data_IF_842536110647
#
_entry.id   IF_842536110647
#
_cell.length_a   1.000
_cell.length_b   1.000
_cell.length_c   1.000
_cell.angle_alpha   90.00
_cell.angle_beta   90.00
_cell.angle_gamma   90.00
#
_symmetry.space_group_name_H-M   'P 1'
#
loop_
_entity.id
_entity.type
_entity.pdbx_description
1 polymer ?
#
# COMPACT_ATOMS: atom_id res chain seq x y z
N UNK A 1 104.22 -77.53 8.23
CA UNK A 1 104.62 -78.27 9.28
C UNK A 1 105.41 -77.86 10.01
N UNK A 2 105.55 -77.81 11.28
CA UNK A 2 106.19 -77.48 12.53
C UNK A 2 107.11 -78.16 12.15
N UNK A 3 108.33 -76.84 11.75
CA UNK A 3 110.07 -77.64 11.99
C UNK A 3 110.64 -77.41 13.41
N UNK A 4 111.00 -78.72 14.10
CA UNK A 4 111.16 -78.83 14.84
C UNK A 4 112.82 -78.93 14.69
N UNK A 5 113.59 -77.81 15.10
CA UNK A 5 114.85 -77.60 14.39
C UNK A 5 116.00 -78.45 15.85
N UNK A 6 115.04 -79.34 17.03
CA UNK A 6 116.47 -80.10 17.54
C UNK A 6 116.24 -81.35 16.87
N UNK A 7 114.84 -82.01 15.82
CA UNK A 7 114.98 -83.02 15.46
C UNK A 7 116.22 -82.66 14.12
N UNK A 8 116.09 -81.75 13.54
CA UNK A 8 116.67 -81.11 12.53
C UNK A 8 118.32 -81.21 12.83
N UNK A 9 118.77 -80.69 13.76
CA UNK A 9 120.13 -81.08 14.46
C UNK A 9 120.39 -81.71 14.65
N UNK A 10 119.72 -83.00 15.22
CA UNK A 10 120.15 -84.39 15.25
C UNK A 10 120.33 -84.76 13.71
N UNK A 11 119.31 -84.71 13.21
CA UNK A 11 119.81 -85.22 11.43
C UNK A 11 120.73 -84.72 10.81
N UNK A 12 121.03 -83.67 11.35
CA UNK A 12 122.15 -83.19 10.19
C UNK A 12 123.58 -83.16 11.19
N UNK A 13 123.58 -83.53 12.46
CA UNK A 13 124.89 -84.38 13.13
C UNK A 13 124.95 -85.37 12.84
N UNK A 14 123.73 -86.40 12.84
CA UNK A 14 123.48 -87.81 12.15
C UNK A 14 124.57 -88.17 11.17
N UNK A 15 124.02 -87.01 9.82
CA UNK A 15 124.81 -87.51 8.49
C UNK A 15 126.13 -86.79 8.37
N UNK A 16 126.59 -85.65 9.28
CA UNK A 16 127.57 -85.50 9.47
C UNK A 16 128.87 -86.69 9.84
N UNK A 17 128.11 -86.87 11.00
CA UNK A 17 129.13 -88.44 11.34
C UNK A 17 129.28 -89.74 10.79
N UNK A 18 128.07 -89.63 9.62
CA UNK A 18 128.03 -91.10 8.96
C UNK A 18 129.27 -90.57 7.10
N UNK A 19 129.22 -89.62 6.78
CA UNK A 19 130.10 -89.27 6.14
C UNK A 19 131.77 -89.46 6.81
N UNK A 20 131.51 -88.12 8.13
CA UNK A 20 132.99 -89.08 8.20
C UNK A 20 133.61 -90.12 9.13
N UNK A 21 132.39 -91.16 9.25
CA UNK A 21 132.91 -92.60 9.30
C UNK A 21 133.61 -93.35 8.06
N UNK A 22 132.96 -93.11 6.74
CA UNK A 22 133.69 -93.64 6.03
C UNK A 22 135.15 -92.99 5.63
N UNK A 23 136.35 -92.21 6.04
CA UNK A 23 137.17 -91.47 5.96
C UNK A 23 137.78 -92.48 7.32
N UNK A 24 137.44 -93.31 8.20
CA UNK A 24 138.44 -93.68 8.80
C UNK A 24 139.23 -94.66 8.67
N UNK A 25 140.19 -94.20 8.87
CA UNK A 25 141.66 -95.57 8.68
C UNK A 25 142.19 -96.22 10.34
N UNK A 26 141.58 -97.78 9.60
CA UNK A 26 141.21 -98.62 10.97
C UNK A 26 142.59 -99.15 11.25
N UNK A 27 143.68 -98.82 10.36
CA UNK A 27 144.78 -99.44 9.99
C UNK A 27 145.74 -98.89 11.17
N UNK A 28 145.32 -97.73 11.51
CA UNK A 28 146.41 -96.84 12.71
C UNK A 28 145.81 -97.40 13.98
N UNK A 29 144.90 -97.89 14.31
CA UNK A 29 144.30 -98.56 15.61
C UNK A 29 144.15 -100.34 16.02
N UNK A 30 145.02 -101.00 14.80
CA UNK A 30 144.86 -102.33 14.65
C UNK A 30 145.64 -102.99 15.68
N UNK A 31 144.75 -103.55 17.00
CA UNK A 31 145.53 -104.39 18.07
C UNK A 31 145.09 -103.92 19.45
N UNK A 32 144.94 -102.81 19.16
CA UNK A 32 144.38 -101.66 20.10
C UNK A 32 142.77 -102.13 21.02
N UNK A 33 142.71 -102.32 22.33
CA UNK A 33 141.22 -102.09 22.71
C UNK A 33 140.71 -100.69 23.52
N UNK A 34 139.53 -100.61 23.72
CA UNK A 34 139.55 -99.37 24.59
C UNK A 34 137.98 -100.51 24.95
N UNK A 35 137.74 -98.67 25.73
CA UNK A 35 136.39 -98.94 26.98
C UNK A 35 137.12 -98.97 28.41
N UNK A 36 135.83 -98.74 29.32
CA UNK A 36 136.10 -99.55 30.93
C UNK A 36 136.82 -100.40 30.92
N UNK A 37 136.50 -101.66 30.23
CA UNK A 37 137.17 -103.21 30.40
C UNK A 37 137.96 -103.36 29.15
N UNK A 38 137.99 -102.80 28.65
CA UNK A 38 138.71 -103.15 27.05
C UNK A 38 138.08 -103.81 26.37
N UNK A 39 136.82 -103.90 26.34
CA UNK A 39 135.72 -104.53 25.44
C UNK A 39 135.40 -104.32 23.88
N UNK A 40 136.18 -102.87 23.34
CA UNK A 40 136.07 -102.79 22.20
C UNK A 40 137.27 -102.79 21.47
N UNK A 41 136.95 -103.44 20.20
CA UNK A 41 138.35 -102.64 18.96
C UNK A 41 138.08 -101.56 18.24
N UNK A 42 138.42 -100.70 18.21
CA UNK A 42 138.17 -99.24 17.02
C UNK A 42 136.70 -99.75 16.03
N UNK A 43 136.98 -101.16 15.51
CA UNK A 43 135.85 -101.57 14.08
C UNK A 43 134.49 -101.81 14.93
N UNK A 44 134.34 -102.59 16.29
CA UNK A 44 133.42 -102.87 16.78
C UNK A 44 132.95 -101.30 17.64
N UNK A 45 133.55 -100.18 17.43
CA UNK A 45 132.83 -98.81 18.55
C UNK A 45 132.77 -97.88 16.95
N UNK A 46 132.99 -98.04 15.85
CA UNK A 46 132.61 -97.55 14.56
C UNK A 46 131.45 -98.48 14.06
N UNK A 47 131.41 -100.01 14.04
CA UNK A 47 129.83 -100.25 14.02
C UNK A 47 129.12 -99.95 15.46
N UNK A 48 128.88 -99.76 16.31
CA UNK A 48 128.06 -99.53 17.35
C UNK A 48 127.50 -98.23 16.99
N UNK A 49 128.79 -97.23 16.84
CA UNK A 49 127.63 -95.96 16.01
C UNK A 49 127.04 -96.03 14.98
N UNK A 50 127.49 -96.98 14.08
CA UNK A 50 126.09 -97.04 12.93
C UNK A 50 125.15 -97.43 12.94
N UNK A 51 125.16 -98.51 14.29
CA UNK A 51 123.55 -99.28 14.68
C UNK A 51 122.74 -97.88 15.41
N UNK A 52 123.45 -96.96 16.18
CA UNK A 52 123.01 -95.80 16.96
C UNK A 52 122.71 -94.51 15.82
N UNK A 53 122.77 -94.27 14.94
CA UNK A 53 122.40 -93.44 13.67
C UNK A 53 121.63 -93.66 13.01
N UNK A 54 121.26 -95.25 12.99
CA UNK A 54 120.21 -96.31 12.27
C UNK A 54 119.16 -96.22 12.74
N UNK A 55 119.78 -96.30 14.82
CA UNK A 55 118.06 -96.26 15.45
C UNK A 55 117.50 -94.61 15.38
N UNK A 56 118.75 -93.81 15.43
CA UNK A 56 118.31 -91.90 15.53
C UNK A 56 117.81 -91.57 13.90
N UNK A 57 117.53 -92.68 12.51
CA UNK A 57 117.25 -92.29 11.44
C UNK A 57 115.51 -92.63 11.33
N UNK A 58 115.09 -93.68 12.50
CA UNK A 58 114.11 -94.00 13.04
C UNK A 58 113.03 -92.95 13.25
N UNK A 59 113.91 -92.67 14.25
CA UNK A 59 113.30 -91.92 15.16
C UNK A 59 112.86 -90.27 14.46
N UNK A 60 114.03 -90.09 13.80
CA UNK A 60 113.79 -88.42 12.92
C UNK A 60 113.07 -88.63 12.03
N UNK A 61 112.80 -89.79 11.08
CA UNK A 61 112.00 -89.87 10.28
C UNK A 61 110.52 -90.18 10.75
N UNK A 62 109.69 -90.38 11.89
CA UNK A 62 108.41 -90.36 12.95
C UNK A 62 109.02 -89.19 13.55
N UNK A 63 109.13 -88.06 12.63
CA UNK A 63 109.14 -86.62 13.84
C UNK A 63 107.78 -86.41 15.39
N UNK A 64 106.46 -86.72 15.02
CA UNK A 64 105.84 -86.60 15.40
C UNK A 64 105.43 -87.64 16.68
N UNK A 65 106.34 -88.95 16.56
CA UNK A 65 106.45 -89.94 17.64
C UNK A 65 107.25 -89.40 18.51
N UNK A 66 108.06 -88.74 17.82
CA UNK A 66 110.02 -88.89 19.15
C UNK A 66 109.50 -87.02 19.70
N UNK A 67 108.63 -86.54 19.33
CA UNK A 67 108.50 -85.43 20.12
C UNK A 67 106.93 -86.05 21.24
N UNK A 68 106.28 -86.88 20.94
CA UNK A 68 105.38 -87.73 21.95
C UNK A 68 106.86 -88.55 23.09
N UNK A 69 107.29 -89.04 22.67
CA UNK A 69 108.09 -89.56 23.47
C UNK A 69 109.51 -88.91 24.16
N UNK A 70 109.62 -87.87 23.56
CA UNK A 70 110.92 -87.00 23.91
C UNK A 70 110.59 -85.60 24.75
N UNK A 71 111.29 -84.80 25.56
CA UNK A 71 111.17 -83.71 25.48
C UNK A 71 112.14 -82.80 24.93
N UNK A 72 112.24 -81.71 24.60
CA UNK A 72 113.02 -80.82 24.10
C UNK A 72 114.72 -81.02 24.52
N UNK A 73 114.78 -81.47 26.06
CA UNK A 73 115.94 -81.46 26.52
C UNK A 73 116.54 -82.59 26.24
N UNK A 74 115.91 -84.08 26.01
CA UNK A 74 116.37 -84.76 25.85
C UNK A 74 117.21 -84.66 24.40
N UNK A 75 116.03 -83.92 23.49
CA UNK A 75 116.67 -84.00 22.09
C UNK A 75 118.13 -83.23 21.91
N UNK A 76 118.52 -82.31 22.96
CA UNK A 76 119.18 -81.32 22.88
C UNK A 76 120.54 -82.29 23.32
N UNK A 77 120.12 -82.87 24.28
CA UNK A 77 121.70 -83.95 24.63
C UNK A 77 121.63 -85.43 24.19
N UNK A 78 120.57 -85.39 23.21
CA UNK A 78 121.02 -86.42 22.34
C UNK A 78 121.71 -85.57 21.03
N UNK A 79 121.42 -84.78 20.65
CA UNK A 79 122.75 -83.83 19.83
C UNK A 79 123.66 -83.35 20.18
N UNK A 80 124.20 -83.18 21.29
CA UNK A 80 125.53 -82.96 22.21
C UNK A 80 126.21 -83.96 22.50
N UNK A 81 125.72 -85.61 22.44
CA UNK A 81 126.34 -86.45 22.36
C UNK A 81 126.99 -86.86 20.60
N UNK A 82 126.07 -86.91 19.88
CA UNK A 82 126.45 -86.66 18.47
C UNK A 82 127.41 -86.01 18.08
N UNK A 83 127.64 -84.66 18.75
CA UNK A 83 128.38 -83.42 18.38
C UNK A 83 129.52 -84.05 19.08
N UNK A 84 129.76 -84.92 20.20
CA UNK A 84 131.19 -84.95 21.09
C UNK A 84 131.76 -86.20 20.16
N UNK A 85 130.39 -87.07 19.55
CA UNK A 85 131.27 -88.25 18.39
C UNK A 85 132.06 -88.21 17.45
N UNK A 86 131.01 -86.90 16.46
CA UNK A 86 131.84 -86.50 15.37
C UNK A 86 133.19 -85.71 15.62
N UNK A 87 133.41 -85.07 16.88
CA UNK A 87 134.84 -84.60 16.94
C UNK A 87 135.98 -85.69 17.62
N UNK A 88 135.44 -86.66 18.27
CA UNK A 88 136.06 -87.74 18.61
C UNK A 88 136.44 -88.98 17.78
N UNK A 89 135.77 -89.22 16.87
CA UNK A 89 135.61 -90.17 15.80
C UNK A 89 137.12 -90.67 15.10
N UNK A 90 138.10 -89.72 15.04
CA UNK A 90 139.51 -89.83 14.62
C UNK A 90 140.21 -90.47 15.92
N UNK A 91 139.58 -90.11 16.87
CA UNK A 91 140.46 -90.56 18.62
C UNK A 91 139.41 -91.73 19.37
N UNK A 92 140.10 -93.01 19.33
CA UNK A 92 139.05 -93.72 20.01
C UNK A 92 139.23 -93.77 21.69
N UNK A 93 140.19 -93.42 21.96
CA UNK A 93 140.14 -93.17 23.25
C UNK A 93 139.33 -92.15 24.53
N UNK A 94 138.35 -91.81 23.65
CA UNK A 94 137.30 -90.70 24.31
C UNK A 94 136.14 -91.17 23.53
N UNK A 95 136.06 -91.82 22.35
CA UNK A 95 134.77 -92.22 21.58
C UNK A 95 134.01 -92.92 22.43
N UNK A 96 134.44 -93.71 23.24
CA UNK A 96 133.59 -94.95 23.64
C UNK A 96 132.47 -94.14 24.62
N UNK A 97 132.99 -93.35 25.46
CA UNK A 97 132.33 -92.56 26.65
C UNK A 97 130.63 -92.30 26.20
N UNK A 98 130.53 -91.52 24.78
CA UNK A 98 129.98 -90.50 24.10
C UNK A 98 129.18 -91.78 23.35
N UNK A 99 129.49 -92.54 22.67
CA UNK A 99 129.03 -93.87 22.51
C UNK A 99 128.13 -94.45 23.54
N UNK A 100 128.50 -94.78 24.59
CA UNK A 100 127.52 -95.39 25.90
C UNK A 100 126.56 -94.30 26.31
N UNK A 101 127.00 -93.14 26.36
CA UNK A 101 125.83 -92.26 26.95
C UNK A 101 124.84 -92.50 25.87
N UNK A 102 125.12 -92.03 24.58
CA UNK A 102 123.85 -92.00 23.62
C UNK A 102 123.25 -93.28 23.32
N UNK A 103 123.86 -94.98 23.54
CA UNK A 103 122.94 -95.79 23.76
C UNK A 103 122.03 -95.70 25.05
N UNK A 104 122.84 -95.01 26.34
CA UNK A 104 122.04 -95.20 27.30
C UNK A 104 120.23 -94.11 27.07
N UNK A 105 120.70 -92.92 26.14
CA UNK A 105 119.32 -92.34 26.31
C UNK A 105 118.46 -92.60 24.81
N UNK A 106 119.37 -93.32 23.87
CA UNK A 106 118.49 -94.60 22.97
C UNK A 106 117.71 -95.29 23.22
N UNK A 107 117.95 -96.15 24.30
CA UNK A 107 117.31 -97.19 25.11
C UNK A 107 115.96 -96.98 25.45
N UNK A 108 115.48 -95.35 26.11
CA UNK A 108 114.21 -95.47 26.25
C UNK A 108 113.50 -94.85 25.83
N UNK A 109 113.66 -94.77 24.49
CA UNK A 109 112.64 -94.69 22.97
C UNK A 109 112.02 -96.09 22.78
N UNK A 110 112.56 -97.12 22.70
CA UNK A 110 112.43 -98.48 22.43
C UNK A 110 112.35 -98.69 20.84
N UNK A 111 113.32 -98.02 19.92
CA UNK A 111 113.18 -97.61 18.56
C UNK A 111 113.01 -98.96 17.83
N UNK A 112 113.77 -100.36 18.56
CA UNK A 112 113.69 -101.30 17.51
C UNK A 112 112.24 -102.47 17.58
N UNK A 113 110.89 -101.34 18.49
CA UNK A 113 109.20 -102.41 18.35
C UNK A 113 109.11 -101.02 17.97
N UNK A 114 109.20 -100.24 16.61
CA UNK A 114 108.68 -99.11 15.94
C UNK A 114 108.02 -99.80 15.36
N UNK A 115 106.87 -100.17 15.49
CA UNK A 115 106.11 -100.85 14.04
C UNK A 115 105.17 -99.77 12.81
N UNK A 116 105.73 -99.80 11.62
CA UNK A 116 104.78 -98.68 10.98
C UNK A 116 103.26 -98.43 11.56
N UNK A 117 102.56 -99.68 11.71
CA UNK A 117 100.99 -99.91 12.01
C UNK A 117 101.09 -99.34 12.97
N UNK A 118 101.43 -98.83 14.24
CA UNK A 118 101.42 -98.53 15.49
C UNK A 118 101.35 -96.99 15.36
N UNK A 119 102.28 -96.28 14.59
CA UNK A 119 102.51 -95.02 14.09
C UNK A 119 101.23 -94.46 13.63
N UNK A 120 100.88 -95.43 12.22
CA UNK A 120 99.47 -94.46 12.03
C UNK A 120 98.21 -94.93 12.82
N UNK A 121 98.22 -96.10 13.37
CA UNK A 121 97.15 -96.26 14.23
C UNK A 121 97.07 -94.94 15.45
N UNK A 122 98.24 -94.75 16.13
CA UNK A 122 98.04 -93.61 17.05
C UNK A 122 97.77 -92.09 16.12
N UNK A 123 98.15 -91.67 15.53
CA UNK A 123 97.76 -90.58 14.24
C UNK A 123 96.06 -90.57 14.24
N UNK A 124 95.53 -91.73 13.77
CA UNK A 124 94.25 -91.69 14.00
C UNK A 124 93.57 -91.77 15.24
N UNK A 125 94.11 -92.29 16.32
CA UNK A 125 93.46 -91.53 17.92
C UNK A 125 93.39 -90.34 17.66
N UNK A 126 94.68 -89.64 17.46
CA UNK A 126 94.52 -88.20 17.83
C UNK A 126 93.59 -87.50 16.87
N UNK A 127 93.27 -87.76 15.44
CA UNK A 127 92.30 -87.09 14.54
C UNK A 127 91.05 -87.61 15.26
N UNK A 128 90.98 -88.75 15.55
CA UNK A 128 89.31 -88.79 16.16
C UNK A 128 88.88 -88.02 17.17
N UNK A 129 90.22 -87.71 18.09
CA UNK A 129 90.38 -87.23 19.41
C UNK A 129 89.74 -85.59 18.75
N UNK A 130 90.78 -85.11 18.10
CA UNK A 130 90.55 -83.58 17.78
C UNK A 130 89.06 -83.80 17.08
N UNK A 131 88.69 -84.48 16.12
CA UNK A 131 87.41 -84.73 15.45
C UNK A 131 86.28 -84.24 16.72
N UNK A 132 86.71 -84.89 17.52
CA UNK A 132 85.42 -85.21 18.68
C UNK A 132 84.87 -83.84 19.37
N UNK A 133 86.59 -83.18 19.58
CA UNK A 133 86.58 -82.34 20.27
C UNK A 133 85.57 -80.76 19.04
N UNK A 134 86.11 -80.94 17.81
CA UNK A 134 85.05 -80.23 16.97
C UNK A 134 84.15 -80.43 16.99
N UNK A 135 83.52 -81.45 16.99
CA UNK A 135 82.06 -82.02 16.79
C UNK A 135 81.03 -81.63 18.45
N UNK A 136 81.69 -81.57 19.37
CA UNK A 136 81.34 -81.28 20.78
C UNK A 136 81.26 -79.92 20.59
N UNK A 137 81.98 -78.54 19.92
CA UNK A 137 82.02 -77.18 20.08
C UNK A 137 80.77 -77.22 19.05
N UNK A 138 80.69 -77.69 17.75
CA UNK A 138 79.51 -77.44 16.67
C UNK A 138 78.59 -77.99 17.64
N UNK A 139 78.33 -78.69 18.05
CA UNK A 139 76.74 -79.09 19.15
C UNK A 139 76.33 -78.36 19.58
N UNK A 140 77.36 -77.61 20.48
CA UNK A 140 77.06 -76.50 21.75
C UNK A 140 76.65 -75.45 21.03
N UNK A 141 76.98 -74.92 19.43
CA UNK A 141 76.92 -73.62 18.98
C UNK A 141 75.37 -73.70 18.57
N UNK A 142 75.06 -75.28 17.66
CA UNK A 142 73.75 -75.36 17.30
C UNK A 142 73.01 -75.83 18.33
N UNK A 143 73.23 -76.00 19.39
CA UNK A 143 71.94 -75.52 20.79
C UNK A 143 71.90 -74.41 21.75
N UNK A 144 72.87 -73.71 21.15
CA UNK A 144 72.61 -72.13 21.73
C UNK A 144 72.04 -71.66 20.87
N UNK A 145 72.08 -71.50 18.91
CA UNK A 145 71.63 -70.92 18.19
C UNK A 145 69.81 -71.52 18.34
N UNK A 146 69.63 -72.91 18.65
CA UNK A 146 68.31 -73.07 18.64
C UNK A 146 67.75 -72.54 19.70
N UNK A 147 68.22 -72.21 21.29
CA UNK A 147 67.48 -71.70 22.16
C UNK A 147 67.31 -70.25 21.57
N UNK A 148 68.01 -69.30 20.94
CA UNK A 148 67.68 -68.11 20.39
C UNK A 148 66.78 -68.19 19.30
N UNK A 149 66.69 -69.07 18.12
CA UNK A 149 65.19 -69.38 17.60
C UNK A 149 64.15 -69.64 18.45
N UNK A 150 64.30 -70.28 19.02
CA UNK A 150 62.73 -70.55 20.29
C UNK A 150 62.31 -69.01 20.54
N UNK A 151 63.20 -68.64 21.23
CA UNK A 151 62.90 -66.96 22.27
C UNK A 151 62.30 -66.13 21.25
N UNK A 152 63.28 -66.05 20.20
CA UNK A 152 62.58 -65.35 18.73
C UNK A 152 61.33 -65.70 17.98
N UNK A 153 60.70 -66.80 18.70
CA UNK A 153 59.80 -67.26 17.55
C UNK A 153 58.61 -66.97 18.53
N UNK A 154 58.88 -67.36 20.23
CA UNK A 154 57.89 -66.93 20.78
C UNK A 154 57.45 -65.42 20.74
N UNK A 155 59.01 -64.33 20.67
CA UNK A 155 58.38 -63.03 20.65
C UNK A 155 58.03 -62.88 19.70
N UNK A 156 57.82 -63.58 18.09
CA UNK A 156 57.37 -63.19 17.10
C UNK A 156 55.76 -63.39 17.06
N UNK A 157 55.10 -64.84 17.83
CA UNK A 157 53.70 -65.00 18.29
C UNK A 157 53.01 -64.03 18.98
N UNK A 158 53.97 -63.25 19.90
CA UNK A 158 53.37 -62.33 20.46
C UNK A 158 53.12 -60.83 20.01
N UNK A 159 54.39 -60.77 19.27
CA UNK A 159 54.14 -59.38 18.47
C UNK A 159 52.62 -59.78 17.12
N UNK A 160 52.94 -60.87 16.75
CA UNK A 160 51.89 -61.00 15.81
C UNK A 160 50.28 -61.45 16.59
N UNK A 161 50.12 -61.91 17.47
CA UNK A 161 48.70 -61.60 18.67
C UNK A 161 48.39 -60.06 18.94
N UNK A 162 49.54 -58.95 19.30
CA UNK A 162 49.31 -57.69 19.37
C UNK A 162 49.00 -56.89 18.04
N UNK A 163 49.13 -57.27 17.30
CA UNK A 163 49.30 -56.72 15.70
C UNK A 163 47.53 -56.89 15.09
N UNK A 164 47.32 -58.32 15.13
CA UNK A 164 46.18 -58.49 15.22
C UNK A 164 44.79 -58.34 16.16
N UNK A 165 45.32 -58.08 17.33
CA UNK A 165 44.21 -57.38 18.28
C UNK A 165 43.95 -55.46 18.30
N UNK A 166 45.09 -55.01 17.53
CA UNK A 166 45.37 -53.72 17.37
C UNK A 166 44.68 -53.44 15.62
N UNK A 167 44.89 -54.42 14.66
CA UNK A 167 44.13 -55.00 12.88
C UNK A 167 42.49 -55.04 13.85
N UNK A 168 42.31 -55.23 14.65
CA UNK A 168 40.55 -55.81 14.90
C UNK A 168 40.26 -54.26 15.04
N UNK A 169 40.75 -53.95 16.66
CA UNK A 169 40.08 -52.31 17.00
C UNK A 169 40.43 -51.15 15.83
N UNK A 170 41.60 -51.23 15.13
CA UNK A 170 41.11 -50.49 14.07
C UNK A 170 40.07 -50.52 12.83
N UNK A 171 39.28 -51.92 12.80
CA UNK A 171 38.28 -52.36 11.82
C UNK A 171 37.23 -51.86 12.80
N UNK A 172 37.20 -52.14 14.25
CA UNK A 172 36.12 -51.25 14.34
C UNK A 172 35.95 -49.99 14.93
N UNK A 173 36.82 -49.35 14.81
CA UNK A 173 36.73 -48.06 14.79
C UNK A 173 36.28 -47.00 13.47
N UNK A 174 37.20 -48.03 12.52
CA UNK A 174 36.30 -47.33 10.96
C UNK A 174 34.94 -47.49 10.26
N UNK A 175 34.53 -49.10 11.31
CA UNK A 175 33.14 -49.27 10.84
C UNK A 175 32.05 -47.56 11.85
N UNK A 176 32.50 -47.49 13.10
CA UNK A 176 31.91 -46.48 13.76
C UNK A 176 31.78 -45.05 12.96
N UNK A 177 33.15 -44.63 12.62
CA UNK A 177 33.44 -44.01 11.56
C UNK A 177 32.80 -43.64 10.26
N UNK A 178 32.46 -45.00 9.56
CA UNK A 178 31.37 -45.23 8.77
C UNK A 178 29.89 -45.06 9.23
N UNK A 179 29.50 -45.03 10.07
CA UNK A 179 27.91 -44.80 11.08
C UNK A 179 27.97 -43.48 10.90
N UNK A 180 29.17 -42.36 11.51
CA UNK A 180 28.77 -41.39 11.38
C UNK A 180 28.92 -40.48 10.90
N UNK A 181 29.82 -40.86 9.31
CA UNK A 181 29.76 -40.19 8.39
C UNK A 181 28.30 -40.39 7.34
N UNK A 182 27.66 -41.78 7.49
CA UNK A 182 26.57 -41.60 7.14
C UNK A 182 25.34 -41.04 7.84
N UNK A 183 25.10 -40.62 8.93
CA UNK A 183 24.64 -40.16 10.08
C UNK A 183 25.03 -38.22 9.57
N UNK A 184 26.14 -38.05 8.91
CA UNK A 184 26.20 -36.71 8.69
C UNK A 184 26.25 -36.60 7.54
N UNK A 185 25.84 -37.39 6.67
CA UNK A 185 25.59 -37.06 5.09
C UNK A 185 23.69 -36.75 5.32
N UNK A 186 23.32 -37.83 5.46
CA UNK A 186 21.99 -37.92 6.24
C UNK A 186 21.32 -36.40 6.62
N UNK A 187 22.33 -35.63 7.59
CA UNK A 187 21.81 -34.31 8.21
C UNK A 187 22.50 -32.88 7.26
N UNK A 188 23.04 -33.48 6.38
CA UNK A 188 23.74 -32.60 5.68
C UNK A 188 22.33 -32.16 4.10
N UNK A 189 21.59 -33.40 3.70
CA UNK A 189 21.09 -33.65 3.10
C UNK A 189 19.45 -32.86 3.58
N UNK A 190 18.85 -33.05 4.83
CA UNK A 190 18.14 -32.34 5.59
C UNK A 190 18.86 -30.90 5.81
N UNK A 191 19.61 -30.65 5.88
CA UNK A 191 19.78 -28.92 6.02
C UNK A 191 19.90 -28.06 4.55
N UNK A 192 19.99 -29.11 3.25
CA UNK A 192 20.19 -28.77 1.83
C UNK A 192 18.33 -28.46 2.05
N UNK A 193 17.23 -29.22 2.51
CA UNK A 193 16.02 -29.21 2.21
C UNK A 193 15.84 -27.97 2.37
N UNK A 194 16.27 -27.66 4.15
CA UNK A 194 15.56 -26.51 5.16
C UNK A 194 16.17 -25.13 4.03
N UNK A 195 17.07 -24.93 3.87
CA UNK A 195 17.64 -24.04 3.16
C UNK A 195 16.78 -23.70 2.20
N UNK A 196 16.47 -24.92 1.06
CA UNK A 196 15.53 -24.35 -0.16
C UNK A 196 13.96 -23.80 0.69
N UNK A 197 13.52 -24.18 2.16
CA UNK A 197 12.36 -23.64 2.26
C UNK A 197 12.82 -22.33 2.96
N UNK A 198 13.75 -22.11 3.51
CA UNK A 198 13.87 -20.69 3.89
C UNK A 198 14.22 -19.71 2.56
N UNK A 199 14.77 -20.15 1.26
CA UNK A 199 15.00 -19.66 0.13
C UNK A 199 13.30 -19.03 0.01
N UNK A 200 12.19 -19.86 -0.23
CA UNK A 200 11.55 -19.97 -0.53
C UNK A 200 10.27 -18.94 0.24
N UNK A 201 10.45 -19.19 1.35
CA UNK A 201 9.89 -18.10 2.50
C UNK A 201 10.04 -16.98 2.21
N UNK A 202 11.89 -16.50 2.33
CA UNK A 202 12.34 -15.44 1.91
C UNK A 202 11.64 -14.41 0.32
N UNK A 203 10.95 -15.32 -0.48
CA UNK A 203 10.93 -14.70 -1.19
C UNK A 203 9.41 -14.29 -1.45
N UNK A 204 9.15 -15.47 -0.98
CA UNK A 204 7.16 -14.77 -0.73
C UNK A 204 7.12 -13.73 0.77
N UNK A 205 7.79 -13.68 1.72
CA UNK A 205 8.05 -12.47 2.23
C UNK A 205 8.62 -10.75 1.97
N UNK A 206 8.79 -11.00 0.79
CA UNK A 206 9.60 -10.14 0.08
C UNK A 206 8.44 -10.02 -0.94
N UNK A 207 7.78 -10.62 -2.21
CA UNK A 207 6.36 -10.88 -2.38
C UNK A 207 5.64 -9.95 -1.55
N UNK A 208 5.28 -10.13 -0.35
CA UNK A 208 4.36 -9.64 0.82
C UNK A 208 5.05 -8.13 0.96
N UNK A 209 6.02 -7.63 1.19
CA UNK A 209 6.60 -6.55 1.51
C UNK A 209 6.19 -5.38 0.20
N UNK A 210 6.58 -5.74 -0.86
CA UNK A 210 6.13 -5.19 -2.20
C UNK A 210 4.37 -4.80 -2.05
N UNK A 211 3.57 -5.74 -2.01
CA UNK A 211 2.28 -5.77 -1.89
C UNK A 211 2.14 -4.91 -0.31
N UNK A 212 2.19 -4.93 0.51
CA UNK A 212 2.43 -3.94 1.41
C UNK A 212 2.45 -2.34 1.25
N UNK A 213 3.94 -2.41 0.36
CA UNK A 213 4.30 -1.00 -0.09
C UNK A 213 2.89 -0.30 -1.64
N UNK A 214 2.55 -1.40 -1.87
CA UNK A 214 1.70 -1.04 -2.69
C UNK A 214 0.25 -0.45 -2.55
N UNK A 215 -0.49 -0.92 -1.40
CA UNK A 215 -1.55 -0.86 -0.44
C UNK A 215 -1.09 0.44 0.11
N UNK A 216 -0.21 0.67 0.71
CA UNK A 216 0.26 1.78 1.51
C UNK A 216 0.30 2.82 0.68
N UNK A 217 0.38 2.75 -0.49
CA UNK A 217 0.85 4.19 -1.16
C UNK A 217 -0.70 4.78 -1.87
N UNK A 218 -1.60 3.03 -2.46
CA UNK A 218 -2.91 3.55 -2.89
C UNK A 218 -3.78 3.92 -0.99
N UNK A 219 -3.39 3.79 -0.22
CA UNK A 219 -4.29 4.21 0.87
C UNK A 219 -3.90 5.91 1.36
N UNK A 220 -2.01 6.59 0.80
CA UNK A 220 -2.02 7.50 1.00
C UNK A 220 -2.86 8.34 -0.19
N UNK A 221 -2.68 8.08 -1.53
CA UNK A 221 -3.98 8.52 -2.43
C UNK A 221 -5.26 8.88 -2.23
N UNK A 222 -5.65 7.55 -1.86
CA UNK A 222 -7.24 7.57 -1.28
C UNK A 222 -7.54 8.83 -0.15
N UNK A 223 -6.56 8.60 0.71
CA UNK A 223 -6.34 9.70 1.85
C UNK A 223 -6.70 11.23 0.95
N UNK A 224 -5.54 11.55 0.42
CA UNK A 224 -5.80 13.06 -0.38
C UNK A 224 -7.08 12.85 -1.35
N UNK A 225 -7.78 12.16 -1.72
CA UNK A 225 -8.98 12.33 -2.37
C UNK A 225 -10.08 12.52 -1.42
N UNK A 226 -9.96 12.15 0.06
CA UNK A 226 -11.15 12.36 0.85
C UNK A 226 -10.64 13.43 1.21
N UNK A 227 -9.42 14.01 1.60
CA UNK A 227 -9.75 15.71 1.89
C UNK A 227 -10.11 16.25 1.20
N UNK A 228 -9.59 16.06 -0.45
CA UNK A 228 -10.07 17.43 -1.27
C UNK A 228 -11.73 17.17 -1.40
N UNK A 229 -12.00 16.23 -0.76
CA UNK A 229 -13.63 16.02 -1.16
C UNK A 229 -14.03 16.54 -0.05
N UNK A 230 -13.36 16.04 1.37
CA UNK A 230 -13.88 16.90 2.61
C UNK A 230 -13.92 18.48 2.50
N UNK A 231 -12.44 18.98 1.71
CA UNK A 231 -12.40 20.50 1.55
C UNK A 231 -13.63 21.50 0.40
N UNK A 232 -14.27 20.74 -0.29
CA UNK A 232 -15.15 20.68 -1.51
C UNK A 232 -16.35 20.54 -0.42
N UNK A 233 -16.61 19.69 -0.03
CA UNK A 233 -18.01 19.50 1.31
C UNK A 233 -18.29 20.93 2.20
N UNK A 234 -17.13 20.97 2.19
CA UNK A 234 -17.08 22.34 3.36
C UNK A 234 -17.21 23.24 2.58
N UNK A 235 -16.60 23.37 1.32
CA UNK A 235 -16.82 24.87 0.72
C UNK A 235 -18.54 25.08 -0.08
N UNK A 236 -18.83 24.17 -0.26
CA UNK A 236 -20.27 23.91 -1.02
C UNK A 236 -21.17 24.02 0.20
N UNK A 237 -21.09 23.74 1.59
CA UNK A 237 -21.57 23.81 2.63
C UNK A 237 -22.29 25.40 3.03
N UNK A 238 -20.55 26.15 2.68
CA UNK A 238 -20.35 27.55 3.10
C UNK A 238 -21.23 28.49 1.88
N UNK A 239 -21.43 28.18 0.95
CA UNK A 239 -22.10 28.62 -0.42
C UNK A 239 -23.32 28.27 0.00
N UNK A 240 -24.00 27.72 0.76
CA UNK A 240 -25.72 27.25 0.76
C UNK A 240 -25.59 27.66 1.69
N UNK A 241 -25.32 28.39 3.02
CA UNK A 241 -25.22 28.70 3.93
C UNK A 241 -25.29 30.60 3.34
N UNK A 242 -24.48 31.03 2.79
CA UNK A 242 -24.84 31.89 1.99
C UNK A 242 -26.07 32.17 1.02
N UNK A 243 -26.31 31.49 0.68
CA UNK A 243 -27.42 31.48 -0.62
C UNK A 243 -28.39 31.40 0.77
N UNK A 244 -29.00 30.25 1.96
CA UNK A 244 -29.62 30.36 2.67
C UNK A 244 -30.36 32.65 2.74
N UNK A 245 -28.96 32.82 3.63
CA UNK A 245 -28.70 34.20 4.12
C UNK A 245 -29.41 35.22 2.88
N UNK A 246 -29.05 34.99 1.61
CA UNK A 246 -29.42 36.14 0.84
C UNK A 246 -30.81 35.23 0.08
N UNK A 247 -31.52 34.51 0.35
CA UNK A 247 -32.57 33.87 0.48
C UNK A 247 -33.41 34.51 1.43
N UNK A 248 -33.34 34.91 2.45
CA UNK A 248 -33.86 35.11 4.05
C UNK A 248 -33.92 36.43 3.65
N UNK A 249 -33.04 37.57 3.26
CA UNK A 249 -33.15 38.96 2.77
C UNK A 249 -33.84 39.49 1.72
N UNK A 250 -33.83 38.59 0.29
CA UNK A 250 -34.60 38.67 -0.82
C UNK A 250 -36.18 38.68 -0.18
N UNK A 251 -36.55 37.49 0.79
CA UNK A 251 -37.76 37.27 1.44
C UNK A 251 -38.45 38.60 2.10
N UNK A 252 -37.34 38.96 3.24
CA UNK A 252 -37.64 40.58 3.81
C UNK A 252 -38.01 41.11 2.76
N UNK A 253 -37.04 41.62 2.05
CA UNK A 253 -37.37 42.61 0.86
C UNK A 253 -38.89 42.37 0.28
N UNK A 254 -39.33 41.56 0.04
CA UNK A 254 -40.41 40.71 -0.87
C UNK A 254 -41.93 41.36 0.21
N UNK A 255 -41.83 40.54 1.49
CA UNK A 255 -42.68 40.90 2.61
C UNK A 255 -42.68 42.77 2.40
N UNK A 256 -41.58 43.63 2.92
CA UNK A 256 -41.83 45.07 2.46
C UNK A 256 -42.04 45.45 1.46
N UNK A 257 -42.21 45.34 0.18
CA UNK A 257 -42.82 45.37 -1.18
C UNK A 257 -44.47 44.94 -1.36
N UNK A 258 -44.55 43.83 -0.82
CA UNK A 258 -46.27 43.82 -0.50
C UNK A 258 -46.93 44.43 0.68
N UNK A 259 -46.01 44.85 1.33
CA UNK A 259 -46.55 45.93 2.68
C UNK A 259 -46.71 46.97 2.09
N UNK A 260 -45.73 47.81 1.16
CA UNK A 260 -45.65 48.79 0.77
C UNK A 260 -47.09 48.57 -0.59
N UNK A 261 -46.92 48.10 -1.66
CA UNK A 261 -48.21 47.81 -2.14
C UNK A 261 -49.61 47.70 -1.97
N UNK A 262 -49.80 46.98 -0.68
CA UNK A 262 -50.68 46.85 0.56
C UNK A 262 -50.97 48.65 0.18
N UNK A 263 -50.39 49.16 1.11
CA UNK A 263 -50.79 50.59 1.36
C UNK A 263 -51.15 51.37 0.57
N UNK A 264 -50.31 51.51 -1.01
CA UNK A 264 -50.38 52.15 -2.42
C UNK A 264 -51.77 51.66 -2.63
N UNK A 265 -52.45 50.43 -2.91
CA UNK A 265 -53.56 49.85 -3.25
C UNK A 265 -54.45 50.53 -2.78
N UNK A 266 -53.95 50.73 -0.71
CA UNK A 266 -55.57 51.49 -0.35
C UNK A 266 -55.58 52.89 -0.28
N UNK A 267 -54.58 53.40 -0.01
CA UNK A 267 -54.62 54.63 -0.59
C UNK A 267 -54.85 55.31 -2.34
N UNK A 268 -55.02 54.66 -3.19
CA UNK A 268 -55.52 54.07 -4.47
C UNK A 268 -56.86 53.76 -4.44
N UNK A 269 -57.63 53.11 -3.48
CA UNK A 269 -59.24 52.92 -3.70
C UNK A 269 -59.38 54.26 -2.67
N UNK A 270 -59.10 54.83 -1.97
CA UNK A 270 -59.65 55.79 -1.18
C UNK A 270 -59.85 57.09 -2.27
N UNK A 271 -58.78 57.59 -2.74
CA UNK A 271 -58.73 58.25 -3.98
C UNK A 271 -59.80 58.12 -4.83
N UNK A 272 -60.00 56.67 -5.32
CA UNK A 272 -61.00 56.63 -6.08
C UNK A 272 -62.10 56.98 -5.21
N UNK A 273 -62.58 56.69 -4.86
CA UNK A 273 -63.91 56.88 -3.27
C UNK A 273 -64.17 58.59 -3.68
N UNK A 274 -63.21 58.92 -3.26
CA UNK A 274 -62.95 60.86 -2.80
C UNK A 274 -63.31 60.72 -4.23
N UNK A 275 -63.02 60.59 -5.09
CA UNK A 275 -63.37 61.17 -6.52
C UNK A 275 -64.70 61.21 -7.14
N UNK A 276 -65.21 59.68 -6.81
CA UNK A 276 -66.48 59.06 -7.39
C UNK A 276 -67.96 60.39 -6.28
N UNK A 277 -67.39 60.49 -4.89
CA UNK A 277 -68.24 61.41 -4.17
C UNK A 277 -68.09 62.63 -4.62
N UNK A 278 -66.96 63.55 -4.80
CA UNK A 278 -67.20 64.43 -5.48
C UNK A 278 -67.70 65.05 -6.80
N UNK A 279 -67.62 64.01 -7.59
CA UNK A 279 -68.65 64.11 -8.95
C UNK A 279 -69.62 63.76 -8.42
N UNK A 280 -70.48 63.00 -7.80
CA UNK A 280 -72.19 63.04 -7.64
C UNK A 280 -73.00 63.93 -6.89
N UNK A 281 -72.05 64.89 -5.84
CA UNK A 281 -72.32 65.73 -5.02
C UNK A 281 -72.47 66.83 -5.55
N UNK A 282 -71.44 67.10 -6.74
CA UNK A 282 -71.18 68.74 -7.10
C UNK A 282 -72.29 68.50 -8.47
N UNK A 283 -72.42 67.51 -9.87
CA UNK A 283 -73.20 67.53 -10.47
C UNK A 283 -74.97 67.92 -10.04
N UNK A 284 -75.23 67.29 -8.92
CA UNK A 284 -76.86 67.04 -8.32
C UNK A 284 -77.06 68.81 -7.63
N UNK A 285 -76.31 69.39 -6.81
CA UNK A 285 -76.83 70.14 -6.14
C UNK A 285 -76.63 71.76 -7.31
N UNK A 286 -75.56 71.73 -8.36
CA UNK A 286 -76.03 72.79 -9.59
C UNK A 286 -77.30 72.85 -10.32
N UNK A 287 -77.56 71.43 -10.58
CA UNK A 287 -78.82 71.54 -11.43
C UNK A 287 -80.23 72.19 -10.39
N UNK A 288 -80.32 71.51 -9.12
CA UNK A 288 -81.11 72.51 -8.05
C UNK A 288 -81.30 73.92 -8.17
N UNK A 289 -80.00 74.24 -8.10
CA UNK A 289 -79.61 75.74 -7.61
C UNK A 289 -80.25 76.73 -9.01
N UNK A 290 -79.72 75.89 -9.86
CA UNK A 290 -80.20 76.83 -11.34
C UNK A 290 -81.66 76.80 -11.66
N UNK A 291 -82.71 75.54 -10.82
CA UNK A 291 -83.98 75.57 -11.34
C UNK A 291 -84.46 76.26 -10.03
N UNK A 292 -84.16 76.70 -8.96
CA UNK A 292 -84.65 77.41 -7.48
C UNK A 292 -84.27 79.04 -7.88
N UNK A 293 -83.28 79.22 -8.84
CA UNK A 293 -83.02 81.00 -9.02
C UNK A 293 -83.87 81.09 -9.59
N UNK A 294 -84.32 80.47 -11.35
CA UNK A 294 -85.52 80.40 -12.00
C UNK A 294 -87.07 80.19 -11.48
N UNK A 295 -87.39 79.71 -10.79
CA UNK A 295 -88.22 79.51 -10.42
C UNK A 295 -88.77 80.79 -9.36
N UNK A 296 -87.97 81.20 -8.58
CA UNK A 296 -87.81 82.44 -7.84
C UNK A 296 -87.97 83.66 -8.31
N UNK A 297 -87.22 83.76 -9.75
CA UNK A 297 -87.53 84.93 -10.42
C UNK A 297 -88.41 84.76 -11.44
N UNK A 298 -89.40 83.62 -11.49
CA UNK A 298 -90.33 83.62 -11.95
C UNK A 298 -91.46 84.48 -11.23
N UNK A 299 -91.62 83.69 -10.27
CA UNK A 299 -92.65 83.75 -9.04
C UNK A 299 -92.35 84.80 -8.03
N UNK A 300 -92.14 85.70 -8.84
CA UNK A 300 -92.14 87.31 -8.43
C UNK A 300 -93.90 88.10 -8.22
N UNK A 301 -94.21 87.95 -7.05
CA UNK A 301 -95.67 88.22 -6.85
C UNK A 301 -96.35 89.47 -7.43
N UNK A 302 -95.53 90.68 -7.60
CA UNK A 302 -95.51 91.97 -8.16
C UNK A 302 -96.32 91.52 -9.95
N UNK A 303 -95.37 90.61 -10.71
CA UNK A 303 -95.53 90.65 -11.96
C UNK A 303 -96.91 90.06 -12.10
N UNK A 304 -97.15 88.79 -11.28
CA UNK A 304 -98.78 88.42 -11.57
C UNK A 304 -99.81 89.34 -11.10
N UNK A 305 -99.49 90.15 -9.95
CA UNK A 305 -100.65 91.15 -9.96
C UNK A 305 -100.62 92.22 -10.66
N UNK A 306 -99.76 92.48 -11.64
CA UNK A 306 -99.87 93.44 -12.67
C UNK A 306 -100.61 93.23 -14.02
N UNK A 307 -100.55 92.28 -14.09
CA UNK A 307 -101.81 91.40 -15.01
C UNK A 307 -103.26 91.44 -14.49
N UNK A 308 -103.24 90.98 -13.35
CA UNK A 308 -104.48 90.90 -12.75
C UNK A 308 -105.39 92.49 -12.61
N UNK A 309 -104.55 93.49 -12.11
CA UNK A 309 -104.83 94.82 -12.11
C UNK A 309 -105.24 95.51 -13.43
N UNK A 310 -104.48 95.20 -14.09
CA UNK A 310 -104.38 95.21 -15.63
C UNK A 310 -105.66 94.97 -16.56
N UNK A 311 -106.34 93.78 -16.10
CA UNK A 311 -107.37 93.17 -16.84
C UNK A 311 -108.64 93.64 -15.51
N UNK A 312 -108.70 93.65 -14.49
CA UNK A 312 -109.45 94.81 -13.73
C UNK A 312 -109.79 95.61 -13.80
N UNK A 313 -108.81 97.08 -14.29
CA UNK A 313 -109.16 98.51 -14.73
C UNK A 313 -109.60 98.16 -16.64
N UNK A 314 -109.29 97.41 -16.88
CA UNK A 314 -110.05 97.62 -18.44
C UNK A 314 -111.57 97.05 -18.64
N UNK A 315 -111.88 96.19 -17.65
CA UNK A 315 -113.09 95.25 -17.09
C UNK A 315 -114.04 96.80 -16.14
N UNK A 316 -113.29 97.72 -15.74
CA UNK A 316 -114.28 98.88 -15.38
C UNK A 316 -114.34 99.47 -16.35
N UNK A 317 -112.98 99.92 -17.11
CA UNK A 317 -112.99 101.33 -18.14
C UNK A 317 -114.07 100.68 -19.38
N UNK A 318 -114.50 99.51 -19.36
CA UNK A 318 -115.54 98.92 -20.05
C UNK A 318 -117.07 99.66 -19.51
N UNK A 319 -116.98 99.32 -18.55
CA UNK A 319 -118.70 99.82 -17.10
C UNK A 319 -118.50 101.18 -17.77
N UNK A 320 -117.72 101.79 -17.20
CA UNK A 320 -117.84 103.30 -17.37
C UNK A 320 -118.04 103.84 -18.51
N UNK A 321 -117.01 103.24 -20.19
CA UNK A 321 -117.94 103.84 -21.10
C UNK A 321 -119.17 103.71 -21.15
N UNK A 322 -119.48 102.01 -20.73
CA UNK A 322 -121.19 102.09 -21.34
C UNK A 322 -121.70 102.82 -20.27
N UNK A 323 -121.63 103.31 -19.41
CA UNK A 323 -122.29 104.44 -18.71
C UNK A 323 -122.71 105.80 -19.27
N UNK A 324 -121.45 106.14 -19.21
CA UNK A 324 -120.97 107.12 -20.16
C UNK A 324 -121.98 107.64 -21.59
N UNK A 325 -122.04 106.11 -22.08
CA UNK A 325 -122.77 106.34 -23.39
C UNK A 325 -124.26 106.47 -23.15
N UNK A 326 -124.75 105.98 -21.87
CA UNK A 326 -126.33 105.64 -21.69
C UNK A 326 -126.72 107.25 -21.58
N UNK A 327 -125.57 107.83 -21.10
CA UNK A 327 -126.91 109.52 -20.61
C UNK A 327 -126.98 110.33 -21.34
N UNK A 328 -125.93 109.63 -22.45
CA UNK A 328 -125.81 111.51 -23.46
C UNK A 328 -126.30 111.09 -24.72
N UNK A 329 -127.50 110.66 -24.54
CA UNK A 329 -128.37 110.55 -25.43
C UNK A 329 -129.38 111.95 -25.96
N UNK A 330 -128.52 112.72 -27.38
CA UNK A 330 -129.27 114.19 -28.29
C UNK A 330 -129.35 113.81 -29.13
N UNK A 331 -130.06 113.65 -30.01
CA UNK A 331 -130.27 113.39 -31.05
C UNK A 331 -129.23 113.30 -32.40
N UNK A 332 -128.79 112.76 -32.43
CA UNK A 332 -127.73 112.35 -33.94
C UNK A 332 -127.22 110.82 -33.89
N UNK A 333 -127.46 110.30 -34.50
CA UNK A 333 -127.35 109.10 -34.82
C UNK A 333 -125.99 108.72 -35.11
N UNK A 334 -125.58 109.49 -35.63
CA UNK A 334 -123.80 108.83 -36.11
C UNK A 334 -122.99 108.95 -34.80
N UNK A 335 -123.51 109.80 -33.64
CA UNK A 335 -122.71 109.78 -32.35
C UNK A 335 -122.91 108.33 -31.65
N UNK A 336 -123.55 107.83 -31.69
CA UNK A 336 -124.18 106.63 -31.03
C UNK A 336 -123.35 105.89 -31.50
N UNK A 337 -123.21 105.36 -32.79
CA UNK A 337 -122.49 104.51 -33.67
C UNK A 337 -121.44 103.91 -33.19
N UNK A 338 -120.47 105.53 -33.32
CA UNK A 338 -119.18 106.16 -32.96
C UNK A 338 -118.80 105.50 -31.44
N UNK A 339 -119.66 105.36 -30.97
CA UNK A 339 -119.50 105.11 -29.01
C UNK A 339 -119.51 103.52 -29.12
N UNK A 340 -120.42 103.10 -30.03
CA UNK A 340 -120.51 100.81 -29.95
C UNK A 340 -119.34 100.58 -29.94
N UNK A 341 -118.83 101.14 -31.21
CA UNK A 341 -117.22 100.89 -31.59
C UNK A 341 -116.19 101.25 -30.91
N UNK A 342 -116.53 101.61 -29.55
CA UNK A 342 -114.99 102.07 -28.86
C UNK A 342 -114.86 100.86 -27.97
N UNK A 343 -116.07 100.02 -27.65
CA UNK A 343 -116.18 98.87 -26.45
C UNK A 343 -115.66 97.64 -26.85
N UNK A 344 -115.08 97.44 -27.89
CA UNK A 344 -114.21 96.26 -28.26
C UNK A 344 -112.95 96.14 -27.66
N UNK A 345 -112.28 97.88 -27.58
CA UNK A 345 -110.40 97.55 -27.26
C UNK A 345 -110.39 97.30 -26.20
N UNK A 346 -111.51 97.82 -24.92
CA UNK A 346 -110.82 97.67 -24.14
C UNK A 346 -111.23 95.57 -23.59
N UNK A 347 -112.23 95.66 -23.76
CA UNK A 347 -112.34 93.87 -24.05
C UNK A 347 -111.03 92.71 -24.49
N UNK A 348 -110.55 93.26 -25.43
CA UNK A 348 -109.91 92.65 -26.13
C UNK A 348 -108.06 92.72 -24.99
N UNK A 349 -107.92 94.12 -24.26
CA UNK A 349 -107.16 94.23 -23.60
C UNK A 349 -107.29 93.70 -22.68
N UNK A 350 -108.84 93.28 -21.72
CA UNK A 350 -108.61 92.05 -20.62
C UNK A 350 -108.16 90.92 -20.71
N UNK A 351 -108.61 90.27 -22.03
CA UNK A 351 -108.31 88.92 -22.67
C UNK A 351 -106.58 88.87 -22.80
N UNK A 352 -106.51 90.27 -23.64
CA UNK A 352 -105.10 89.83 -23.79
C UNK A 352 -103.93 89.49 -22.56
N UNK A 353 -104.32 90.46 -21.50
CA UNK A 353 -103.89 90.31 -19.68
C UNK A 353 -104.42 88.81 -19.16
N UNK A 354 -105.50 88.48 -19.52
CA UNK A 354 -105.86 87.09 -18.82
C UNK A 354 -104.86 86.15 -19.51
N UNK A 355 -104.94 85.89 -20.98
CA UNK A 355 -103.83 84.96 -21.26
C UNK A 355 -102.24 85.34 -21.19
N UNK A 356 -102.06 86.29 -20.77
CA UNK A 356 -100.50 86.90 -20.46
C UNK A 356 -100.43 86.13 -19.07
N UNK A 357 -101.21 86.32 -18.19
CA UNK A 357 -101.11 85.53 -16.52
C UNK A 357 -101.17 84.52 -16.34
N UNK A 358 -102.14 83.36 -17.66
CA UNK A 358 -102.15 81.72 -17.88
C UNK A 358 -100.59 81.74 -18.17
N UNK A 359 -100.36 82.41 -18.96
CA UNK A 359 -98.70 81.86 -19.58
C UNK A 359 -98.09 81.82 -18.14
N UNK A 360 -97.77 82.95 -18.12
CA UNK A 360 -96.85 83.11 -16.50
C UNK A 360 -97.14 81.94 -15.59
N UNK A 361 -98.46 81.77 -14.90
CA UNK A 361 -98.56 80.75 -14.07
C UNK A 361 -98.22 79.38 -14.70
N UNK A 362 -98.38 78.62 -16.15
CA UNK A 362 -97.98 77.91 -16.23
C UNK A 362 -96.26 77.69 -16.16
N UNK A 363 -95.82 78.77 -16.75
CA UNK A 363 -94.05 78.58 -16.67
C UNK A 363 -93.59 78.31 -14.70
N UNK A 364 -94.12 78.68 -14.18
CA UNK A 364 -94.08 79.43 -12.35
C UNK A 364 -94.41 77.38 -12.05
N UNK A 365 -95.34 77.13 -12.21
CA UNK A 365 -95.65 75.52 -12.17
C UNK A 365 -94.79 74.67 -12.74
N UNK A 366 -94.12 74.68 -14.08
CA UNK A 366 -93.21 73.95 -14.47
C UNK A 366 -91.82 73.88 -13.78
N UNK A 367 -91.36 75.16 -13.69
CA UNK A 367 -89.99 75.50 -12.46
C UNK A 367 -90.08 74.95 -11.44
N UNK A 368 -91.41 75.11 -10.41
CA UNK A 368 -91.81 74.30 -9.71
C UNK A 368 -91.40 72.95 -9.50
N UNK A 369 -92.26 72.49 -10.67
CA UNK A 369 -91.96 70.80 -10.49
C UNK A 369 -90.58 70.05 -10.97
N UNK A 370 -90.35 70.93 -11.91
CA UNK A 370 -88.72 70.64 -12.13
C UNK A 370 -87.80 70.80 -10.99
N UNK A 371 -87.84 71.63 -10.40
CA UNK A 371 -87.21 71.96 -9.20
C UNK A 371 -87.49 71.09 -8.19
N UNK A 372 -88.67 70.75 -7.54
CA UNK A 372 -89.10 69.40 -7.32
C UNK A 372 -88.23 68.07 -7.49
N UNK A 373 -88.46 67.64 -8.66
CA UNK A 373 -87.41 66.69 -9.29
C UNK A 373 -86.16 66.75 -9.08
N UNK A 374 -85.62 67.52 -9.44
CA UNK A 374 -83.88 68.06 -9.31
C UNK A 374 -83.57 67.83 -7.78
N UNK A 375 -84.48 68.38 -6.73
CA UNK A 375 -84.75 68.13 -5.14
C UNK A 375 -84.50 66.67 -5.05
N UNK A 376 -85.58 66.16 -5.39
CA UNK A 376 -85.92 65.04 -4.97
C UNK A 376 -84.77 63.57 -5.91
N UNK A 377 -84.42 64.15 -7.14
CA UNK A 377 -82.89 63.03 -7.63
C UNK A 377 -82.12 62.79 -6.44
N UNK A 378 -81.80 64.02 -5.68
CA UNK A 378 -80.85 63.82 -4.83
C UNK A 378 -81.00 63.34 -3.61
N UNK A 379 -82.57 63.25 -3.36
CA UNK A 379 -83.01 62.62 -2.17
C UNK A 379 -82.99 61.15 -1.94
N UNK A 380 -83.09 60.64 -2.94
CA UNK A 380 -83.24 58.96 -4.03
C UNK A 380 -82.15 58.41 -4.26
N UNK A 381 -81.82 59.58 -5.07
CA UNK A 381 -79.59 58.98 -5.18
C UNK A 381 -79.05 58.73 -3.77
N UNK A 382 -79.28 59.09 -2.82
CA UNK A 382 -78.61 58.82 -1.18
C UNK A 382 -79.48 57.75 -1.12
N UNK A 383 -80.81 57.46 -1.09
CA UNK A 383 -81.30 56.60 -0.76
C UNK A 383 -81.08 54.81 -1.09
N UNK A 384 -81.34 55.03 -2.64
CA UNK A 384 -80.45 54.10 -3.29
C UNK A 384 -79.22 53.43 -3.16
N UNK A 385 -78.20 54.07 -3.16
CA UNK A 385 -76.75 54.34 -2.62
C UNK A 385 -76.26 53.50 -1.28
N UNK A 386 -77.06 53.53 -0.24
CA UNK A 386 -77.54 53.26 0.97
C UNK A 386 -78.23 51.88 1.16
N UNK A 387 -79.08 51.22 0.61
CA UNK A 387 -79.49 50.24 0.15
C UNK A 387 -79.48 49.12 -0.77
N UNK A 388 -78.54 49.35 -1.78
CA UNK A 388 -78.28 48.21 -2.74
C UNK A 388 -76.93 47.48 -2.83
N UNK A 389 -77.05 46.18 -2.40
CA UNK A 389 -75.93 45.05 -2.96
C UNK A 389 -75.84 45.89 -5.16
N UNK A 390 -74.53 45.43 -5.13
CA UNK A 390 -74.27 45.94 -6.40
C UNK A 390 -74.86 45.52 -8.03
N UNK A 391 -75.97 44.85 -7.43
CA UNK A 391 -76.93 44.23 -8.88
C UNK A 391 -78.32 44.94 -9.46
N UNK A 392 -78.40 45.73 -8.87
CA UNK A 392 -79.42 46.82 -9.19
C UNK A 392 -79.40 47.97 -10.20
N UNK A 393 -78.29 48.25 -10.26
CA UNK A 393 -77.85 49.65 -10.99
C UNK A 393 -78.79 49.74 -12.88
N UNK A 394 -80.17 48.92 -12.91
CA UNK A 394 -81.24 49.12 -13.70
C UNK A 394 -81.87 50.43 -12.99
N UNK A 395 -82.17 49.87 -12.21
CA UNK A 395 -83.78 50.85 -11.27
C UNK A 395 -82.71 51.86 -10.80
N UNK A 396 -81.71 52.13 -10.58
CA UNK A 396 -81.13 53.43 -10.92
C UNK A 396 -81.23 54.30 -11.85
N UNK A 397 -80.59 53.13 -13.07
CA UNK A 397 -80.45 54.44 -14.37
C UNK A 397 -81.89 54.36 -14.45
N UNK A 398 -82.67 53.52 -14.98
CA UNK A 398 -84.03 53.99 -15.20
C UNK A 398 -84.54 54.92 -14.65
N UNK A 399 -84.55 55.33 -13.06
CA UNK A 399 -85.15 56.32 -12.44
C UNK A 399 -84.46 57.53 -13.23
N UNK A 400 -83.23 57.46 -12.80
CA UNK A 400 -82.36 59.19 -13.56
C UNK A 400 -82.64 58.89 -14.72
N UNK A 401 -82.67 58.24 -15.67
CA UNK A 401 -83.19 58.44 -16.96
C UNK A 401 -84.32 59.13 -16.91
N UNK A 402 -85.40 58.53 -16.38
CA UNK A 402 -86.81 59.26 -16.62
C UNK A 402 -86.70 60.48 -16.09
N UNK A 403 -85.75 60.72 -14.92
CA UNK A 403 -86.14 61.88 -14.19
C UNK A 403 -85.03 63.13 -14.94
N UNK A 404 -84.39 62.94 -15.72
CA UNK A 404 -83.55 63.87 -16.65
C UNK A 404 -84.58 63.66 -18.01
N UNK A 405 -85.14 62.44 -18.46
CA UNK A 405 -86.49 63.31 -19.70
C UNK A 405 -87.41 64.14 -19.32
N UNK A 406 -88.06 64.15 -17.56
CA UNK A 406 -88.78 65.42 -17.51
C UNK A 406 -88.45 66.59 -17.06
N UNK A 407 -87.10 66.76 -17.13
CA UNK A 407 -86.28 67.95 -16.50
C UNK A 407 -86.08 68.65 -18.37
N UNK A 408 -86.08 67.85 -19.20
CA UNK A 408 -85.63 68.08 -20.53
C UNK A 408 -86.89 68.49 -21.69
N UNK A 409 -87.97 68.51 -21.01
CA UNK A 409 -89.18 68.78 -21.88
C UNK A 409 -89.52 70.72 -21.38
N UNK A 410 -90.56 71.27 -22.70
CA UNK A 410 -90.43 72.51 -22.59
C UNK A 410 -91.50 73.06 -22.08
N UNK A 411 -91.57 73.86 -21.07
CA UNK A 411 -92.33 74.87 -20.19
C UNK A 411 -93.32 75.46 -21.02
N UNK A 412 -93.71 75.43 -22.13
CA UNK A 412 -94.92 76.25 -22.49
C UNK A 412 -95.60 75.38 -23.20
N UNK A 413 -95.49 74.34 -23.12
CA UNK A 413 -96.80 72.58 -23.98
C UNK A 413 -98.08 73.33 -23.50
N UNK A 414 -99.33 73.10 -23.75
CA UNK A 414 -100.57 72.96 -24.01
C UNK A 414 -101.11 71.82 -22.90
N UNK A 415 -101.16 72.04 -21.63
CA UNK A 415 -101.90 70.20 -21.29
C UNK A 415 -103.52 70.50 -21.13
N UNK A 416 -103.17 70.30 -22.72
CA UNK A 416 -104.78 70.09 -23.10
C UNK A 416 -105.35 68.20 -22.55
N UNK A 417 -105.74 68.08 -21.60
CA UNK A 417 -106.65 66.66 -21.47
C UNK A 417 -108.24 66.92 -21.06
N UNK A 418 -108.87 66.09 -21.85
CA UNK A 418 -110.00 66.39 -22.24
C UNK A 418 -111.32 66.63 -21.35
N UNK A 419 -112.27 67.61 -22.24
CA UNK A 419 -113.47 68.31 -21.63
C UNK A 419 -114.21 68.94 -22.40
N UNK A 420 -115.06 68.72 -23.57
CA UNK A 420 -116.20 69.26 -24.14
C UNK A 420 -117.18 70.23 -23.11
N UNK A 421 -116.92 72.00 -23.14
CA UNK A 421 -117.90 72.51 -23.54
C UNK A 421 -117.63 73.54 -24.24
N UNK A 422 -118.41 73.66 -25.77
CA UNK A 422 -118.25 74.57 -26.77
C UNK A 422 -119.19 76.30 -26.26
N UNK A 423 -118.63 76.65 -26.60
CA UNK A 423 -119.52 78.06 -26.84
C UNK A 423 -119.75 78.59 -28.66
N UNK A 424 -120.99 78.25 -28.90
CA UNK A 424 -121.21 78.03 -30.47
C UNK A 424 -120.59 79.36 -31.16
N UNK A 425 -119.85 79.12 -32.32
CA UNK A 425 -120.04 80.44 -33.18
C UNK A 425 -120.66 81.17 -34.05
N UNK A 426 -122.37 80.44 -33.44
CA UNK A 426 -124.10 80.95 -33.74
C UNK A 426 -123.85 82.50 -33.32
N UNK A 427 -123.65 82.33 -31.68
CA UNK A 427 -124.24 83.97 -31.47
C UNK A 427 -123.52 85.28 -32.13
N UNK A 428 -122.04 85.20 -32.89
CA UNK A 428 -121.48 86.28 -34.06
C UNK A 428 -122.51 86.29 -35.38
N UNK A 429 -122.92 85.35 -35.79
CA UNK A 429 -123.52 85.17 -36.85
C UNK A 429 -125.19 86.27 -36.63
N UNK A 430 -125.64 85.74 -35.66
CA UNK A 430 -127.26 86.38 -34.95
C UNK A 430 -126.45 87.98 -34.59
N UNK A 431 -125.86 88.52 -34.69
CA UNK A 431 -125.17 89.97 -34.08
C UNK A 431 -125.16 90.46 -35.38
N UNK A 432 -124.06 89.67 -36.38
CA UNK A 432 -124.55 90.05 -37.82
C UNK A 432 -125.51 89.88 -38.97
N UNK A 433 -126.76 89.56 -38.46
CA UNK A 433 -127.97 89.36 -39.21
C UNK A 433 -128.72 90.42 -38.13
N UNK A 434 -128.48 91.03 -37.23
CA UNK A 434 -129.18 91.93 -36.11
C UNK A 434 -128.19 93.16 -36.69
N UNK A 435 -127.50 93.24 -37.24
CA UNK A 435 -126.27 94.58 -38.02
C UNK A 435 -126.88 94.82 -38.99
N UNK A 436 -126.96 93.71 -40.18
CA UNK A 436 -127.81 93.97 -41.52
C UNK A 436 -129.11 94.66 -41.29
N UNK A 437 -129.91 93.76 -40.68
CA UNK A 437 -131.55 94.22 -40.20
C UNK A 437 -131.12 95.93 -39.77
N UNK A 438 -130.36 96.55 -39.25
CA UNK A 438 -130.36 97.77 -38.51
C UNK A 438 -129.87 98.70 -39.54
N UNK A 439 -129.12 98.32 -40.64
CA UNK A 439 -128.74 98.89 -41.24
C UNK A 439 -129.45 98.97 -42.67
N UNK A 440 -130.68 98.37 -43.06
CA UNK A 440 -131.89 98.03 -44.15
C UNK A 440 -132.48 98.89 -43.14
N UNK A 441 -132.89 98.97 -41.93
CA UNK A 441 -133.97 99.80 -41.53
C UNK A 441 -133.76 101.64 -41.56
N UNK A 442 -132.10 101.91 -41.57
CA UNK A 442 -131.63 103.09 -42.25
C UNK A 442 -131.49 103.86 -43.25
N UNK A 443 -132.02 102.66 -44.36
CA UNK A 443 -132.48 103.21 -45.47
C UNK A 443 -134.02 103.52 -46.22
N UNK A 444 -135.20 103.15 -45.07
CA UNK A 444 -136.31 103.16 -44.96
C UNK A 444 -136.80 104.69 -45.14
N UNK A 445 -136.01 105.55 -43.98
CA UNK A 445 -136.47 106.85 -43.44
C UNK A 445 -135.48 108.06 -44.03
N UNK A 446 -135.85 107.92 -45.16
CA UNK A 446 -135.84 109.31 -45.31
C UNK A 446 -136.84 110.51 -44.77
#
# INVERSE_FOLDING_TARGET
MADYITIENIRTKRDEIREKIKEVDFKSYEGNTFGSENEYTYRSLIGGIESLLTDLSTLTKHKNKFIKLSTYQERVDIHSDLTYILNYVDSPTQLYKYIDNLKIKLRSYNIRNFSENQITFENEIDNVRKLKLELQEILQESTTLKDEITEKNESIETLQQETQDKLDRAKDSFEEINKELECLSEKSEEQSTLNTQLESIKTKADGYLDEITDFKNDAESNKKLIDSFATKVQERDNRLTELEQKTNENSDKLNKYEEERKKILEEAKELIENAKQALGYSTSQGLSDSFDTQYTNANKWWKSVFWIVGASLCLLGTLCLGIWVMINIQEQWFMIMGRILLLPIPIAGAVFCANQYTKQKNIIEDYAYKLTIAKAIVGFSEQLKKNGNDVDDIEYTDYIQKALGEIHKDPLRSRKEGSSVGFKSNQLDQVLELAKKIADLTKINN
#
